data_IF_209014014689
#
_entry.id   IF_209014014689
#
_cell.length_a   1.000
_cell.length_b   1.000
_cell.length_c   1.000
_cell.angle_alpha   90.00
_cell.angle_beta   90.00
_cell.angle_gamma   90.00
#
_symmetry.space_group_name_H-M   'P 1'
#
loop_
_entity.id
_entity.type
_entity.pdbx_description
1 polymer ?
#
# COMPACT_ATOMS: atom_id res chain seq x y z
N UNK A 1 -11.64 0.01 4.80
CA UNK A 1 -11.30 -1.57 4.30
C UNK A 1 -10.31 -1.52 5.08
N UNK A 2 -9.84 -2.71 5.53
CA UNK A 2 -9.04 -3.11 6.53
C UNK A 2 -7.28 -4.00 6.15
N UNK A 3 -6.14 -3.63 6.72
CA UNK A 3 -4.96 -3.84 6.24
C UNK A 3 -5.15 -5.55 6.72
N UNK A 4 -4.99 -6.25 6.33
CA UNK A 4 -4.56 -8.00 6.39
C UNK A 4 -3.36 -8.45 6.12
N UNK A 5 -2.37 -7.63 5.12
CA UNK A 5 -1.24 -8.39 4.96
C UNK A 5 -0.43 -7.28 4.46
N UNK A 6 1.07 -6.90 4.83
CA UNK A 6 1.72 -6.25 4.08
C UNK A 6 3.07 -7.37 3.42
N UNK A 7 2.67 -7.44 2.06
CA UNK A 7 3.36 -8.22 1.01
C UNK A 7 4.66 -7.51 0.73
N UNK A 8 5.27 -6.57 0.55
CA UNK A 8 6.78 -6.05 0.51
C UNK A 8 6.86 -4.79 0.79
N UNK A 9 7.99 -4.42 1.23
CA UNK A 9 8.34 -2.84 1.26
C UNK A 9 9.39 -2.52 0.07
N UNK A 10 8.89 -1.21 -0.31
CA UNK A 10 10.60 -1.14 -1.53
C UNK A 10 10.42 0.28 -1.80
N UNK A 11 11.61 1.14 -2.87
CA UNK A 11 11.59 2.44 -2.79
C UNK A 11 11.35 2.58 -4.08
N UNK A 12 10.60 3.75 -4.38
CA UNK A 12 10.62 4.41 -5.62
C UNK A 12 11.59 5.66 -5.88
N UNK A 13 12.80 5.34 -6.73
CA UNK A 13 13.63 6.92 -6.42
C UNK A 13 13.24 8.05 -7.43
N UNK A 14 12.09 7.68 -8.19
CA UNK A 14 11.34 9.22 -9.29
C UNK A 14 10.56 9.25 -8.81
N UNK A 15 9.81 8.80 -7.69
CA UNK A 15 8.56 9.20 -6.94
C UNK A 15 9.12 10.47 -5.49
N UNK A 16 8.35 11.36 -5.63
CA UNK A 16 8.07 12.59 -4.33
C UNK A 16 8.27 11.58 -3.28
N UNK A 17 7.39 10.75 -2.86
CA UNK A 17 7.36 9.70 -1.58
C UNK A 17 7.74 8.60 -1.86
N UNK A 18 9.64 8.17 -1.19
CA UNK A 18 10.72 7.26 -1.66
C UNK A 18 9.62 5.90 -1.55
N UNK A 19 9.64 5.62 -0.62
CA UNK A 19 9.66 4.77 0.59
C UNK A 19 7.91 4.34 0.49
N UNK A 20 7.89 3.04 -0.45
CA UNK A 20 6.33 2.71 -0.80
C UNK A 20 6.47 1.00 -0.25
N UNK A 21 5.26 0.33 0.40
CA UNK A 21 4.78 -0.84 0.81
C UNK A 21 3.55 -1.19 -0.52
N UNK A 22 3.46 -2.52 -0.40
CA UNK A 22 2.68 -3.45 -0.81
C UNK A 22 1.84 -4.21 0.12
N UNK A 23 0.46 -4.22 0.16
CA UNK A 23 -0.42 -4.41 0.87
C UNK A 23 -1.81 -4.96 0.41
N UNK A 24 -2.60 -6.24 1.18
CA UNK A 24 -3.57 -6.88 0.81
C UNK A 24 -4.70 -6.62 2.04
N UNK A 25 -5.37 -5.47 1.42
CA UNK A 25 -6.85 -5.02 2.12
C UNK A 25 -8.30 -6.13 2.08
N UNK A 26 -8.92 -6.19 3.40
CA UNK A 26 -10.16 -6.95 3.79
C UNK A 26 -11.10 -5.75 2.66
N UNK A 27 -11.76 -6.32 2.45
CA UNK A 27 -13.13 -5.31 1.63
C UNK A 27 -14.06 -5.26 2.82
N UNK A 28 -15.12 -4.43 2.84
CA UNK A 28 -16.64 -4.65 3.58
C UNK A 28 -17.39 -6.05 2.94
N UNK A 29 -17.32 -6.51 1.63
CA UNK A 29 -17.81 -7.11 1.24
C UNK A 29 -17.47 -8.98 1.41
N UNK A 30 -16.39 -9.01 2.15
CA UNK A 30 -15.97 -9.92 2.35
C UNK A 30 -14.66 -10.68 1.69
N UNK A 31 -14.56 -9.35 0.13
CA UNK A 31 -13.53 -10.17 -0.75
C UNK A 31 -12.53 -8.93 -0.20
N UNK A 32 -11.05 -9.45 -1.29
CA UNK A 32 -9.64 -8.52 -0.87
C UNK A 32 -9.24 -7.86 -2.30
N UNK A 33 -8.59 -6.92 -1.63
CA UNK A 33 -7.82 -5.87 -2.47
C UNK A 33 -6.44 -5.41 -2.49
N UNK A 34 -5.90 -5.23 -3.24
CA UNK A 34 -4.22 -4.84 -2.90
C UNK A 34 -4.76 -3.47 -3.13
N UNK A 35 -3.10 -2.53 -2.63
CA UNK A 35 -3.16 -1.43 -2.91
C UNK A 35 -1.64 -0.97 -2.46
N UNK A 36 -0.42 0.21 -3.13
CA UNK A 36 -0.31 0.55 -2.76
C UNK A 36 0.25 1.56 -1.96
N UNK A 37 1.16 1.42 -0.74
CA UNK A 37 0.67 2.77 0.67
C UNK A 37 2.62 3.69 0.29
N UNK A 38 2.06 4.50 0.97
CA UNK A 38 3.45 5.73 0.30
C UNK A 38 3.48 6.26 1.61
N UNK A 39 5.09 5.83 2.57
CA UNK A 39 5.42 6.89 3.44
C UNK A 39 5.50 8.49 3.43
N UNK A 40 4.66 8.95 4.41
CA UNK A 40 5.32 10.22 4.15
C UNK A 40 5.77 10.98 5.80
N UNK A 41 6.14 12.23 5.69
CA UNK A 41 6.55 12.94 7.00
C UNK A 41 6.40 14.39 6.91
N UNK A 42 5.65 14.82 7.67
CA UNK A 42 5.15 16.35 7.34
C UNK A 42 6.16 17.27 8.52
N UNK A 43 6.90 18.31 8.14
CA UNK A 43 7.96 18.78 9.09
C UNK A 43 7.41 19.96 9.33
N UNK A 44 7.14 20.94 10.56
CA UNK A 44 6.80 22.61 10.73
C UNK A 44 7.73 22.89 11.44
N UNK A 45 8.82 24.16 11.00
CA UNK A 45 9.80 24.64 11.99
C UNK A 45 10.51 23.68 12.62
N UNK A 46 10.60 22.47 11.81
CA UNK A 46 12.09 21.44 12.76
C UNK A 46 11.47 19.98 13.23
N UNK A 47 9.99 20.68 13.57
CA UNK A 47 9.37 19.53 14.13
C UNK A 47 8.11 18.91 13.57
N UNK A 48 8.15 16.91 13.67
CA UNK A 48 7.71 16.55 13.20
C UNK A 48 6.40 16.32 13.22
N UNK A 49 5.05 17.20 12.49
CA UNK A 49 3.71 17.53 13.29
C UNK A 49 2.95 16.15 12.32
N UNK A 50 3.44 15.39 12.10
CA UNK A 50 2.77 14.20 11.54
C UNK A 50 3.44 13.39 10.16
N UNK A 51 3.37 11.83 10.58
CA UNK A 51 3.80 11.04 9.60
C UNK A 51 2.74 9.73 9.91
N UNK A 52 3.13 8.73 8.91
CA UNK A 52 2.66 7.59 8.67
C UNK A 52 2.87 6.96 7.42
N UNK A 53 1.51 5.98 6.79
CA UNK A 53 1.21 5.60 5.61
C UNK A 53 0.06 6.14 5.35
N UNK A 54 0.26 6.49 3.80
CA UNK A 54 -1.07 6.98 3.06
C UNK A 54 -1.62 6.12 1.86
N UNK A 55 -2.75 5.93 2.09
CA UNK A 55 -2.65 4.70 1.10
C UNK A 55 -3.56 4.76 -0.61
N UNK A 56 -2.92 4.55 -1.52
CA UNK A 56 -3.25 5.00 -2.97
C UNK A 56 -4.92 4.39 -2.96
N UNK A 57 -5.04 4.47 -4.01
CA UNK A 57 -6.27 3.92 -4.47
C UNK A 57 -6.51 2.38 -4.62
N UNK A 58 -6.96 1.65 -3.75
CA UNK A 58 -7.20 0.03 -3.96
C UNK A 58 -7.61 -0.49 -5.32
N UNK A 59 -6.91 -1.95 -5.72
CA UNK A 59 -7.79 -2.05 -6.81
C UNK A 59 -7.91 -3.66 -6.82
N UNK A 60 -8.68 -4.24 -7.91
CA UNK A 60 -8.91 -5.70 -7.84
C UNK A 60 -10.21 -6.13 -6.83
N UNK A 61 -10.06 -7.31 -6.74
CA UNK A 61 -11.63 -7.90 -6.06
C UNK A 61 -11.37 -9.87 -6.45
N UNK A 62 -10.84 -9.59 -5.23
CA UNK A 62 -10.35 -11.18 -5.21
C UNK A 62 -10.40 -11.86 -4.03
N UNK A 63 -10.79 -13.06 -3.98
CA UNK A 63 -11.34 -14.12 -3.17
C UNK A 63 -10.49 -14.50 -1.84
N UNK A 64 -9.30 -14.60 -2.25
CA UNK A 64 -8.08 -14.84 -1.15
C UNK A 64 -7.41 -13.87 -1.24
N UNK A 65 -6.52 -13.81 -0.03
CA UNK A 65 -5.41 -12.93 -0.01
C UNK A 65 -4.22 -13.33 -1.07
N UNK A 66 -4.16 -14.75 -0.89
CA UNK A 66 -2.96 -15.59 -1.86
C UNK A 66 -3.26 -14.49 -3.38
N UNK A 67 -4.40 -14.72 -3.62
CA UNK A 67 -4.77 -14.49 -4.96
C UNK A 67 -4.18 -13.07 -5.25
N UNK A 68 -4.86 -11.98 -4.42
CA UNK A 68 -4.63 -10.59 -4.07
C UNK A 68 -3.40 -10.44 -4.08
N UNK A 69 -2.30 -10.95 -3.18
CA UNK A 69 -1.01 -10.74 -3.56
C UNK A 69 -0.08 -11.06 -4.33
N UNK A 70 -0.44 -12.38 -5.08
CA UNK A 70 0.09 -12.70 -6.85
C UNK A 70 -0.08 -11.82 -7.62
N UNK A 71 -1.43 -11.15 -7.71
CA UNK A 71 -1.89 -10.05 -8.64
C UNK A 71 -1.08 -8.57 -8.54
N UNK A 72 -1.16 -8.41 -7.45
CA UNK A 72 -0.40 -7.25 -6.19
C UNK A 72 1.15 -7.25 -6.90
N UNK A 73 1.82 -8.57 -6.64
CA UNK A 73 3.66 -8.31 -6.98
C UNK A 73 3.45 -9.14 -8.81
N UNK A 74 2.53 -9.35 -9.56
CA UNK A 74 2.79 -9.00 -10.80
C UNK A 74 2.35 -7.76 -11.48
N UNK A 75 1.77 -6.77 -10.97
CA UNK A 75 1.03 -5.47 -11.56
C UNK A 75 2.89 -4.75 -11.40
N UNK A 76 3.32 -4.81 -10.05
CA UNK A 76 4.88 -4.17 -9.56
C UNK A 76 5.56 -4.44 -10.75
N UNK A 77 5.43 -5.34 -11.04
CA UNK A 77 6.80 -6.08 -12.11
C UNK A 77 6.98 -5.37 -13.69
N UNK A 78 5.55 -4.40 -13.82
CA UNK A 78 5.46 -4.00 -15.39
C UNK A 78 5.81 -2.97 -14.95
#
# INVERSE_FOLDING_TARGET
MQLVKIIETFERSDALHKRRRLVVLLRDDGFFSFAEEYYFRSEYEGEVVAEGWARLSPEGIFETVEIAAAEARSRRCR
#
